data_IF_781384437213
#
_entry.id   IF_781384437213
#
_cell.length_a   1.000
_cell.length_b   1.000
_cell.length_c   1.000
_cell.angle_alpha   90.00
_cell.angle_beta   90.00
_cell.angle_gamma   90.00
#
_symmetry.space_group_name_H-M   'P 1'
#
loop_
_entity.id
_entity.type
_entity.pdbx_description
1 polymer ?
#
# COMPACT_ATOMS: atom_id res chain seq x y z
N UNK A 1 -22.01 -7.49 4.15
CA UNK A 1 -20.67 -7.24 3.75
C UNK A 1 -20.37 -7.97 2.47
N UNK A 2 -20.42 -7.66 1.55
CA UNK A 2 -19.76 -8.85 0.14
C UNK A 2 -18.43 -9.50 0.21
N UNK A 3 -18.56 -10.81 0.63
CA UNK A 3 -17.57 -11.87 0.27
C UNK A 3 -16.79 -12.04 -1.09
N UNK A 4 -17.22 -11.11 -2.08
CA UNK A 4 -16.82 -11.04 -3.26
C UNK A 4 -15.30 -10.01 -3.12
N UNK A 5 -15.61 -9.09 -2.74
CA UNK A 5 -14.73 -7.57 -3.04
C UNK A 5 -13.18 -8.20 -2.48
N UNK A 6 -13.29 -9.03 -0.70
CA UNK A 6 -12.10 -9.12 -0.02
C UNK A 6 -11.63 -10.15 -0.59
N UNK A 7 -12.01 -10.86 -1.43
CA UNK A 7 -11.19 -12.59 -2.06
C UNK A 7 -10.84 -11.40 -3.62
N UNK A 8 -11.49 -10.89 -4.65
CA UNK A 8 -11.07 -10.33 -5.49
C UNK A 8 -9.75 -9.10 -5.14
N UNK A 9 -9.98 -8.07 -4.48
CA UNK A 9 -8.61 -7.37 -3.71
C UNK A 9 -7.36 -8.12 -3.74
N UNK A 10 -7.43 -9.28 -2.53
CA UNK A 10 -6.63 -9.99 -2.11
C UNK A 10 -5.70 -10.71 -3.40
N UNK A 11 -6.69 -11.48 -4.42
CA UNK A 11 -6.00 -11.97 -5.52
C UNK A 11 -5.13 -10.99 -6.41
N UNK A 12 -5.85 -10.11 -6.87
CA UNK A 12 -5.55 -8.79 -7.35
C UNK A 12 -3.95 -8.28 -6.44
N UNK A 13 -4.04 -7.42 -5.60
CA UNK A 13 -3.05 -7.25 -4.89
C UNK A 13 -1.49 -7.70 -4.77
N UNK A 14 -1.96 -9.69 -4.56
CA UNK A 14 -0.69 -10.50 -4.53
C UNK A 14 -0.41 -10.41 -6.06
N UNK A 15 -0.80 -10.85 -6.99
CA UNK A 15 -0.78 -10.65 -8.05
C UNK A 15 0.12 -9.45 -8.84
N UNK A 16 0.12 -8.29 -7.98
CA UNK A 16 0.47 -7.19 -8.77
C UNK A 16 1.44 -7.01 -7.92
N UNK A 17 2.02 -7.06 -6.41
CA UNK A 17 3.25 -7.24 -5.93
C UNK A 17 4.21 -8.39 -5.82
N UNK A 18 3.66 -9.34 -6.33
CA UNK A 18 4.68 -10.66 -6.38
C UNK A 18 5.19 -10.71 -8.12
N UNK A 19 4.59 -9.92 -8.86
CA UNK A 19 4.98 -9.75 -10.57
C UNK A 19 6.07 -9.28 -10.41
N UNK A 20 7.08 -9.92 -11.71
CA UNK A 20 8.45 -9.93 -12.07
C UNK A 20 8.35 -8.16 -12.34
N UNK A 21 7.57 -7.64 -12.92
CA UNK A 21 7.67 -5.98 -13.13
C UNK A 21 7.23 -5.30 -12.27
N UNK A 22 6.65 -5.48 -10.90
CA UNK A 22 6.49 -4.40 -9.97
C UNK A 22 8.54 -4.52 -8.94
N UNK A 23 8.58 -3.48 -9.60
CA UNK A 23 10.27 -3.37 -8.97
C UNK A 23 9.96 -2.27 -7.88
N UNK A 24 8.87 -1.41 -7.48
CA UNK A 24 8.85 -1.07 -6.16
C UNK A 24 7.58 -0.46 -5.77
N UNK A 25 7.38 -0.84 -4.46
CA UNK A 25 5.86 -0.15 -3.59
C UNK A 25 6.51 0.93 -3.46
N UNK A 26 5.38 2.18 -3.32
CA UNK A 26 5.53 3.42 -2.80
C UNK A 26 4.54 3.78 -2.29
N UNK A 27 4.36 4.08 -0.98
CA UNK A 27 3.00 4.17 0.03
C UNK A 27 3.05 5.68 0.43
N UNK A 28 2.06 6.19 -0.67
CA UNK A 28 1.77 7.69 0.03
C UNK A 28 0.83 7.42 1.39
N UNK A 29 0.82 8.45 2.17
CA UNK A 29 0.36 8.26 3.44
C UNK A 29 -0.06 10.22 4.05
N UNK A 30 -1.26 10.46 4.91
CA UNK A 30 -1.57 10.90 4.97
C UNK A 30 -1.89 11.00 6.63
N UNK A 31 -1.75 12.11 7.12
CA UNK A 31 -1.34 12.89 8.90
C UNK A 31 -0.59 11.03 9.28
N UNK A 32 0.31 10.60 8.77
CA UNK A 32 1.19 9.56 9.41
C UNK A 32 0.60 8.26 9.69
N UNK A 33 0.03 7.93 8.46
CA UNK A 33 -0.82 6.67 8.62
C UNK A 33 0.22 5.58 7.85
N UNK A 34 1.26 5.68 7.50
CA UNK A 34 2.35 4.91 6.71
C UNK A 34 2.51 4.15 7.27
N UNK A 35 2.31 3.60 8.54
CA UNK A 35 2.81 2.33 9.10
C UNK A 35 1.20 1.25 9.47
N UNK A 36 0.15 1.71 9.26
CA UNK A 36 -0.96 1.08 9.24
C UNK A 36 -1.10 0.65 7.76
N UNK A 37 -0.92 1.43 7.12
CA UNK A 37 -1.05 1.31 5.28
C UNK A 37 0.20 0.07 5.16
N UNK A 38 1.38 0.24 5.37
CA UNK A 38 2.69 -0.71 5.56
C UNK A 38 2.38 -2.54 5.89
N UNK A 39 1.95 -2.04 6.90
CA UNK A 39 1.23 -3.68 7.89
C UNK A 39 0.14 -4.24 6.67
N UNK A 40 -0.89 -3.24 6.47
CA UNK A 40 -2.12 -3.82 5.53
C UNK A 40 -1.50 -4.28 3.95
N UNK A 41 -0.72 -3.42 3.34
CA UNK A 41 0.15 -4.26 2.50
C UNK A 41 1.06 -5.37 2.58
N UNK A 42 1.53 -5.24 3.49
CA UNK A 42 2.25 -6.93 3.86
C UNK A 42 1.61 -7.57 4.24
N UNK A 43 0.23 -7.88 4.43
CA UNK A 43 -0.24 -8.81 4.62
C UNK A 43 -0.81 -9.31 3.33
N UNK A 44 -0.84 -8.97 2.08
CA UNK A 44 -1.11 -9.17 0.19
C UNK A 44 0.41 -10.12 0.25
N UNK A 45 1.37 -10.09 0.61
CA UNK A 45 2.63 -10.66 0.67
C UNK A 45 2.79 -12.24 1.01
N UNK A 46 2.92 -13.01 0.09
CA UNK A 46 3.66 -14.19 0.48
C UNK A 46 4.90 -14.38 1.23
N UNK A 47 5.69 -13.99 0.27
CA UNK A 47 7.06 -13.58 0.99
C UNK A 47 7.49 -12.12 1.41
N UNK A 48 8.06 -12.89 2.88
CA UNK A 48 7.96 -11.54 3.48
C UNK A 48 9.72 -10.65 3.19
N UNK A 49 10.54 -11.39 2.70
CA UNK A 49 11.79 -11.06 2.20
C UNK A 49 11.85 -10.10 1.19
N UNK A 50 10.83 -10.74 0.03
CA UNK A 50 10.42 -9.85 -1.63
C UNK A 50 9.70 -8.80 -1.00
N UNK A 51 8.87 -8.48 -0.23
CA UNK A 51 8.42 -7.63 0.27
C UNK A 51 9.68 -6.03 0.88
N UNK A 52 10.47 -6.79 1.61
CA UNK A 52 10.60 -5.87 2.09
C UNK A 52 12.11 -5.14 1.45
N UNK A 53 12.32 -5.70 0.50
CA UNK A 53 13.25 -5.72 -0.72
C UNK A 53 12.01 -4.18 -2.08
N UNK A 54 10.48 -4.64 -2.26
CA UNK A 54 10.30 -4.24 -2.95
C UNK A 54 9.65 -2.87 -2.12
N UNK A 55 9.14 -2.69 -0.87
CA UNK A 55 8.44 -1.35 0.16
C UNK A 55 9.68 -0.57 0.30
N UNK A 56 9.21 0.95 -0.29
CA UNK A 56 10.20 2.37 -0.51
C UNK A 56 10.06 2.43 1.44
N UNK A 57 11.05 2.99 1.76
CA UNK A 57 11.52 3.58 2.95
C UNK A 57 10.69 4.94 2.93
N UNK A 58 9.93 5.40 4.26
CA UNK A 58 9.33 6.55 3.66
C UNK A 58 9.99 7.53 3.76
N UNK A 59 9.45 8.47 2.82
CA UNK A 59 10.27 9.79 2.67
C UNK A 59 8.99 11.33 2.96
N UNK A 60 9.95 11.98 3.64
CA UNK A 60 8.58 13.72 3.93
C UNK A 60 8.20 13.71 2.66
N UNK A 61 8.31 13.22 1.36
CA UNK A 61 7.18 13.82 0.13
C UNK A 61 6.39 12.82 -0.44
N UNK A 62 6.55 11.90 0.59
CA UNK A 62 5.64 10.88 0.15
C UNK A 62 4.29 11.65 0.90
N UNK A 63 3.93 12.28 1.65
CA UNK A 63 2.91 12.97 2.30
C UNK A 63 2.12 13.57 1.22
N UNK A 64 0.92 12.83 1.16
CA UNK A 64 -0.31 13.25 0.33
C UNK A 64 -1.06 14.41 0.66
N UNK A 65 -1.07 15.58 -0.04
CA UNK A 65 -1.69 17.00 0.26
C UNK A 65 -3.00 16.57 0.48
N UNK A 66 -3.92 16.99 1.15
CA UNK A 66 -5.41 17.25 1.16
C UNK A 66 -5.88 18.38 0.56
N UNK A 67 -6.70 18.42 -0.06
CA UNK A 67 -7.61 19.81 -0.23
C UNK A 67 -8.35 20.25 0.92
N UNK A 68 -7.54 21.02 1.84
CA UNK A 68 -8.31 21.91 2.61
C UNK A 68 -9.91 22.18 2.45
N UNK A 69 -11.22 21.82 2.71
CA UNK A 69 -12.31 22.28 2.50
C UNK A 69 -12.04 23.76 3.47
N UNK A 70 -11.45 24.75 2.87
CA UNK A 70 -12.39 25.93 3.18
C UNK A 70 -13.57 25.81 3.22
N UNK A 71 -13.64 26.26 4.73
CA UNK A 71 -15.02 26.60 5.16
C UNK A 71 -16.11 27.10 4.91
N UNK A 72 -16.76 26.67 3.61
CA UNK A 72 -18.07 27.68 3.47
C UNK A 72 -18.85 28.38 4.60
#
# INVERSE_FOLDING_TARGET
MGHSCGLSDRTMFKEIFEHEKCKSVRLFHYNGDFHDKAINVSKHFSNKGHMRKLIVDRKESDAFPQLNKSTV
#
